data_IF_128878489457
#
_entry.id   IF_128878489457
#
_cell.length_a   1.000
_cell.length_b   1.000
_cell.length_c   1.000
_cell.angle_alpha   90.00
_cell.angle_beta   90.00
_cell.angle_gamma   90.00
#
_symmetry.space_group_name_H-M   'P 1'
#
loop_
_entity.id
_entity.type
_entity.pdbx_description
1 polymer ?
#
# COMPACT_ATOMS: atom_id res chain seq x y z
N UNK A 1 20.56 19.69 6.24
CA UNK A 1 19.90 18.20 5.88
C UNK A 1 19.17 17.28 6.82
N UNK A 2 17.96 18.24 7.32
CA UNK A 2 16.54 17.41 8.39
C UNK A 2 16.12 16.27 7.34
N UNK A 3 16.74 15.74 7.92
CA UNK A 3 16.22 13.89 8.06
C UNK A 3 14.82 14.51 8.31
N UNK A 4 13.50 13.58 7.55
CA UNK A 4 12.46 13.41 7.84
C UNK A 4 12.43 12.02 8.71
N UNK A 5 12.86 12.24 10.13
CA UNK A 5 12.82 11.35 11.30
C UNK A 5 10.95 11.47 10.98
N UNK A 6 10.62 10.33 10.30
CA UNK A 6 9.35 9.05 10.72
C UNK A 6 9.25 9.46 12.36
N UNK A 7 9.07 10.34 12.95
CA UNK A 7 9.36 10.21 14.65
C UNK A 7 8.21 8.95 14.97
N UNK A 8 9.38 7.88 15.32
CA UNK A 8 9.08 6.70 15.58
C UNK A 8 7.31 6.44 15.37
N UNK A 9 6.92 5.81 14.12
CA UNK A 9 5.53 5.00 14.38
C UNK A 9 6.25 4.22 15.35
N UNK A 10 5.87 4.67 16.95
CA UNK A 10 5.88 3.59 17.71
C UNK A 10 5.04 2.49 16.74
N UNK A 11 5.06 1.75 16.07
CA UNK A 11 4.58 0.38 15.36
C UNK A 11 3.90 -0.21 16.52
N UNK A 12 2.91 0.45 16.73
CA UNK A 12 1.93 -0.12 17.72
C UNK A 12 1.62 -1.58 17.03
N UNK A 13 2.18 -2.41 17.56
CA UNK A 13 2.33 -3.89 17.37
C UNK A 13 1.04 -4.25 16.73
N UNK A 14 -0.40 -3.30 16.70
CA UNK A 14 -1.36 -3.95 16.26
C UNK A 14 -1.19 -3.83 14.70
N UNK A 15 -0.74 -3.19 14.26
CA UNK A 15 -0.47 -2.83 13.02
C UNK A 15 0.50 -3.78 11.83
N UNK A 16 1.25 -4.37 12.73
CA UNK A 16 2.37 -5.36 12.19
C UNK A 16 1.88 -6.63 11.82
N UNK A 17 1.69 -7.36 10.94
CA UNK A 17 1.42 -8.95 10.31
C UNK A 17 0.09 -8.72 10.11
N UNK A 18 -0.97 -7.74 10.24
CA UNK A 18 -2.30 -7.44 10.19
C UNK A 18 -3.14 -7.11 8.72
N UNK A 19 -4.10 -7.98 8.43
CA UNK A 19 -4.82 -7.69 7.38
C UNK A 19 -5.77 -6.66 7.84
N UNK A 20 -6.40 -5.51 6.76
CA UNK A 20 -7.52 -5.19 6.46
C UNK A 20 -8.44 -5.14 5.57
N UNK A 21 -9.48 -5.93 6.12
CA UNK A 21 -10.29 -6.64 4.96
C UNK A 21 -11.61 -5.47 4.82
N UNK A 22 -11.77 -5.06 6.07
CA UNK A 22 -13.41 -4.30 6.58
C UNK A 22 -12.72 -3.22 7.29
N UNK A 23 -13.76 -2.30 7.02
CA UNK A 23 -13.85 -1.07 7.94
C UNK A 23 -13.64 -1.22 9.80
N UNK A 24 -14.33 -2.47 9.82
CA UNK A 24 -14.46 -3.09 11.64
C UNK A 24 -13.19 -3.38 11.77
N UNK A 25 -12.35 -3.75 11.31
CA UNK A 25 -10.97 -4.45 11.23
C UNK A 25 -10.15 -3.10 12.27
N UNK A 26 -10.34 -1.89 11.98
CA UNK A 26 -10.29 -0.83 12.69
C UNK A 26 -10.47 -0.42 13.89
N UNK A 27 -10.26 -0.46 15.10
CA UNK A 27 -10.31 0.13 16.31
C UNK A 27 -10.33 1.81 15.68
N UNK A 28 -11.35 2.36 16.79
CA UNK A 28 -11.06 4.00 16.97
C UNK A 28 -9.58 4.41 16.83
N UNK A 29 -8.70 4.00 17.49
CA UNK A 29 -7.51 4.21 17.88
C UNK A 29 -6.50 3.99 16.70
N UNK A 30 -6.73 3.31 16.36
CA UNK A 30 -6.17 2.71 14.78
C UNK A 30 -6.48 3.79 13.92
N UNK A 31 -8.11 3.94 13.85
CA UNK A 31 -8.88 4.98 12.51
C UNK A 31 -7.93 6.43 13.07
N UNK A 32 -7.66 7.10 14.50
CA UNK A 32 -7.14 8.19 14.70
C UNK A 32 -5.85 8.72 14.56
N UNK A 33 -4.86 7.22 14.64
CA UNK A 33 -3.54 7.10 13.98
C UNK A 33 -3.12 7.17 12.55
N UNK A 34 -4.05 6.85 12.01
CA UNK A 34 -4.44 7.17 10.77
C UNK A 34 -4.23 7.85 10.08
N UNK A 35 -5.64 8.63 9.89
CA UNK A 35 -5.90 10.26 10.05
C UNK A 35 -4.67 11.07 10.61
N UNK A 36 -4.01 11.29 11.42
CA UNK A 36 -2.68 11.44 11.79
C UNK A 36 -1.81 11.42 11.04
N UNK A 37 -1.60 10.29 10.67
CA UNK A 37 -0.82 9.69 9.42
C UNK A 37 -0.36 10.16 8.40
N UNK A 38 -1.69 10.17 7.55
CA UNK A 38 -2.43 10.76 6.69
C UNK A 38 -2.30 12.40 6.27
N UNK A 39 -2.69 12.95 7.16
CA UNK A 39 -2.19 14.68 7.54
C UNK A 39 -0.30 14.78 7.38
N UNK A 40 0.13 14.03 8.13
CA UNK A 40 2.09 14.04 8.22
C UNK A 40 2.05 13.21 6.48
N UNK A 41 1.41 12.69 5.67
CA UNK A 41 2.23 12.59 4.58
C UNK A 41 1.29 13.63 3.59
N UNK A 42 0.54 14.25 3.37
CA UNK A 42 0.06 15.18 3.00
C UNK A 42 1.12 16.68 3.08
N UNK A 43 1.29 16.91 4.27
CA UNK A 43 2.49 17.80 4.40
C UNK A 43 3.67 17.52 3.74
N UNK A 44 4.01 16.22 4.00
CA UNK A 44 5.20 15.99 3.48
C UNK A 44 5.17 15.83 1.83
N UNK A 45 4.28 15.64 1.40
CA UNK A 45 4.02 15.58 -0.03
C UNK A 45 4.10 16.59 -1.10
N UNK A 46 3.54 18.39 -0.22
CA UNK A 46 3.38 19.32 -0.34
C UNK A 46 5.12 20.01 0.06
N UNK A 47 5.68 19.64 0.67
CA UNK A 47 7.02 20.11 1.21
C UNK A 47 8.06 19.56 0.38
N UNK A 48 7.92 17.88 -0.12
CA UNK A 48 9.24 17.37 -0.13
C UNK A 48 8.85 16.43 -1.59
N UNK A 49 7.61 16.47 -1.80
CA UNK A 49 7.59 15.28 -2.94
C UNK A 49 7.53 14.10 -2.87
N UNK A 50 8.70 13.58 -2.07
CA UNK A 50 8.47 12.00 -1.58
C UNK A 50 9.34 12.03 -0.86
N UNK A 51 9.71 10.33 0.10
CA UNK A 51 10.33 10.06 0.57
C UNK A 51 11.23 8.69 0.37
N UNK A 52 12.06 8.04 0.75
CA UNK A 52 12.54 6.92 1.00
C UNK A 52 12.29 5.92 1.69
N UNK A 53 11.33 6.70 2.77
CA UNK A 53 10.41 5.09 3.86
C UNK A 53 10.41 3.89 3.49
N UNK A 54 10.06 3.74 2.51
CA UNK A 54 9.70 2.53 1.74
C UNK A 54 10.46 1.58 0.51
N UNK A 55 12.07 2.29 0.61
CA UNK A 55 13.17 2.01 -0.45
C UNK A 55 13.28 0.45 0.03
N UNK A 56 13.44 -0.32 -1.51
CA UNK A 56 12.97 -1.41 -1.46
C UNK A 56 12.07 -2.31 -1.37
N UNK A 57 10.48 -1.60 -0.97
CA UNK A 57 9.20 -2.65 -0.76
C UNK A 57 8.44 -2.75 -1.94
N UNK A 58 7.87 -3.16 -2.32
CA UNK A 58 7.03 -3.57 -3.17
C UNK A 58 5.62 -4.13 -2.97
N UNK A 59 4.59 -3.29 -3.00
CA UNK A 59 3.18 -3.15 -3.21
C UNK A 59 2.89 -4.03 -4.45
N UNK A 60 2.04 -5.30 -4.32
CA UNK A 60 1.07 -5.46 -5.55
C UNK A 60 -0.27 -4.93 -5.21
N UNK A 61 -0.69 -4.10 -6.57
CA UNK A 61 -1.96 -3.51 -6.74
C UNK A 61 -2.75 -4.52 -7.93
N UNK A 62 -3.61 -5.33 -7.57
CA UNK A 62 -4.52 -5.91 -7.73
C UNK A 62 -6.21 -5.67 -8.00
N UNK A 63 -6.45 -4.90 -9.67
CA UNK A 63 -7.69 -4.44 -9.49
C UNK A 63 -8.16 -5.30 -10.83
N UNK A 64 -9.15 -5.96 -10.47
CA UNK A 64 -10.08 -6.82 -11.84
C UNK A 64 -10.99 -5.81 -12.41
N UNK A 65 -11.77 -5.02 -11.42
CA UNK A 65 -12.49 -4.10 -12.14
C UNK A 65 -12.54 -3.03 -12.11
N UNK A 66 -12.85 -1.76 -13.31
CA UNK A 66 -12.16 -0.98 -13.58
C UNK A 66 -12.53 0.16 -12.47
N UNK A 67 -11.19 0.26 -11.91
CA UNK A 67 -11.01 1.38 -10.12
C UNK A 67 -9.88 2.27 -10.76
N UNK A 68 -9.78 2.82 -11.50
CA UNK A 68 -8.74 3.66 -12.16
C UNK A 68 -8.07 4.54 -11.33
N UNK A 69 -8.83 5.26 -10.54
CA UNK A 69 -8.49 6.46 -9.01
C UNK A 69 -7.89 5.44 -7.93
N UNK A 70 -8.52 4.56 -7.29
CA UNK A 70 -7.74 4.09 -6.83
C UNK A 70 -6.97 3.13 -6.69
N UNK A 71 -6.81 2.48 -8.05
CA UNK A 71 -5.41 1.84 -8.12
C UNK A 71 -3.98 2.92 -8.52
N UNK A 72 -4.51 4.17 -9.13
CA UNK A 72 -3.44 5.31 -9.20
C UNK A 72 -3.01 5.80 -8.00
N UNK A 73 -3.84 6.02 -6.85
CA UNK A 73 -3.87 6.55 -5.86
C UNK A 73 -2.81 5.49 -4.94
N UNK A 74 -2.69 4.58 -4.93
CA UNK A 74 -1.61 3.53 -4.13
C UNK A 74 -0.86 3.38 -5.02
N UNK A 75 -0.64 3.40 -6.45
CA UNK A 75 0.90 3.63 -6.83
C UNK A 75 1.48 4.48 -6.66
N UNK A 76 0.73 5.71 -6.51
CA UNK A 76 1.13 6.95 -6.59
C UNK A 76 1.82 7.44 -4.99
N UNK A 77 0.96 6.76 -4.33
CA UNK A 77 1.85 6.92 -2.74
C UNK A 77 2.73 5.79 -2.30
N UNK A 78 2.51 4.71 -2.88
CA UNK A 78 4.03 4.07 -2.84
C UNK A 78 5.14 4.36 -3.35
N UNK A 79 5.39 5.11 -4.60
CA UNK A 79 6.04 5.70 -5.08
C UNK A 79 6.46 6.89 -4.57
N UNK A 80 5.96 7.87 -4.02
CA UNK A 80 6.08 8.48 -3.08
C UNK A 80 6.72 8.18 -1.84
N UNK A 81 6.49 7.17 -1.62
CA UNK A 81 7.22 6.82 0.08
C UNK A 81 8.73 6.06 -0.72
N UNK A 82 9.25 5.54 -2.15
CA UNK A 82 10.20 5.13 -2.77
C UNK A 82 10.18 4.09 -2.77
N UNK A 83 9.04 3.44 -2.53
CA UNK A 83 9.16 1.92 -3.12
C UNK A 83 8.45 1.56 -4.53
N UNK A 84 8.15 0.44 -4.92
CA UNK A 84 8.36 0.04 -6.28
C UNK A 84 6.57 -0.98 -6.47
N UNK A 85 5.63 -0.83 -7.45
CA UNK A 85 4.91 -1.38 -7.83
C UNK A 85 4.19 -2.52 -9.00
N UNK A 86 4.25 -3.85 -8.20
CA UNK A 86 3.44 -4.62 -9.07
C UNK A 86 2.06 -4.27 -9.73
N UNK A 87 1.75 -3.77 -11.12
CA UNK A 87 -0.23 -3.86 -10.94
C UNK A 87 -0.15 -4.91 -11.98
N UNK A 88 -1.39 -5.38 -11.45
CA UNK A 88 -2.07 -6.93 -12.49
C UNK A 88 -4.05 -6.01 -12.16
N UNK A 89 -3.93 -6.50 -13.17
CA UNK A 89 -5.35 -5.93 -13.88
C UNK A 89 -6.34 -6.99 -14.97
N UNK A 90 -7.49 -6.99 -14.72
CA UNK A 90 -7.86 -7.61 -15.73
C UNK A 90 -7.04 -8.18 -16.92
N UNK A 91 -6.78 -7.07 -17.97
CA UNK A 91 -6.29 -7.22 -19.25
C UNK A 91 -4.93 -7.63 -18.97
N UNK A 92 -4.28 -7.92 -18.08
CA UNK A 92 -2.80 -8.64 -17.91
C UNK A 92 -2.77 -9.66 -16.78
N UNK A 93 -3.91 -10.43 -16.69
CA UNK A 93 -3.81 -11.35 -15.98
C UNK A 93 -4.01 -12.44 -16.29
N UNK A 94 -3.51 -13.80 -16.05
CA UNK A 94 -3.75 -15.27 -16.40
C UNK A 94 -4.82 -15.56 -16.08
N UNK A 95 -5.91 -15.10 -15.71
CA UNK A 95 -6.84 -15.05 -15.35
C UNK A 95 -7.93 -15.88 -16.57
N UNK A 96 -7.43 -15.36 -17.62
CA UNK A 96 -8.45 -15.68 -19.41
C UNK A 96 -7.54 -17.17 -19.38
N UNK A 97 -6.21 -17.32 -18.87
CA UNK A 97 -5.73 -18.87 -18.92
C UNK A 97 -6.50 -19.73 -17.92
N UNK A 98 -7.07 -19.95 -17.20
CA UNK A 98 -7.41 -20.58 -16.24
C UNK A 98 -7.44 -20.34 -14.73
N UNK A 99 -6.13 -19.25 -14.43
CA UNK A 99 -5.31 -18.96 -13.45
C UNK A 99 -6.70 -19.09 -12.61
N UNK A 100 -6.73 -19.04 -11.50
CA UNK A 100 -7.46 -18.77 -10.09
C UNK A 100 -6.90 -17.21 -9.53
N UNK A 101 -7.86 -16.19 -9.21
CA UNK A 101 -7.51 -15.21 -8.25
C UNK A 101 -6.82 -15.83 -7.09
N UNK A 102 -7.08 -16.52 -6.44
CA UNK A 102 -5.70 -17.34 -5.23
C UNK A 102 -4.61 -17.92 -5.93
N UNK A 103 -4.56 -18.48 -6.81
CA UNK A 103 -2.81 -18.84 -7.43
C UNK A 103 -1.98 -17.41 -7.70
N UNK A 104 -3.02 -16.53 -8.58
CA UNK A 104 -2.44 -15.22 -8.47
C UNK A 104 -1.67 -14.42 -7.45
N UNK A 105 -2.60 -14.36 -6.90
CA UNK A 105 -2.72 -13.67 -4.77
C UNK A 105 -1.04 -14.65 -4.47
N UNK A 106 -1.12 -16.05 -4.18
CA UNK A 106 -0.41 -16.76 -3.50
C UNK A 106 1.13 -16.62 -4.21
N UNK A 107 1.18 -16.24 -5.81
CA UNK A 107 2.35 -16.23 -6.57
C UNK A 107 2.97 -14.33 -6.34
N UNK A 108 1.92 -13.70 -5.71
CA UNK A 108 2.02 -12.41 -6.05
C UNK A 108 2.47 -12.04 -4.54
N UNK A 109 2.14 -13.03 -3.63
CA UNK A 109 2.94 -12.66 -2.05
C UNK A 109 4.35 -13.21 -2.14
N UNK A 110 4.61 -13.75 -3.00
CA UNK A 110 6.02 -14.14 -3.43
C UNK A 110 6.95 -12.98 -3.66
N UNK A 111 6.09 -11.86 -4.15
CA UNK A 111 7.35 -11.26 -4.85
C UNK A 111 7.22 -9.93 -3.85
N UNK A 112 5.97 -9.69 -3.19
CA UNK A 112 5.63 -8.00 -2.85
C UNK A 112 5.76 -8.27 -0.97
N UNK A 113 5.91 -7.15 -0.58
CA UNK A 113 5.72 -7.01 1.00
C UNK A 113 4.93 -6.46 1.41
N UNK A 114 3.08 -5.81 0.84
CA UNK A 114 1.72 -5.67 0.81
C UNK A 114 1.56 -6.29 -0.65
N UNK A 115 -0.03 -6.08 -0.63
CA UNK A 115 -0.87 -6.64 -1.52
C UNK A 115 -2.27 -5.71 -1.12
N UNK A 116 -2.77 -5.12 -2.29
CA UNK A 116 -3.81 -4.03 -2.28
C UNK A 116 -4.90 -4.73 -3.44
N UNK A 117 -6.11 -5.41 -2.84
CA UNK A 117 -7.18 -5.50 -4.30
C UNK A 117 -8.68 -4.55 -3.74
#
# INVERSE_FOLDING_TARGET
RGGFSMGSLSADASWCGRDVLAVDDLSDAMLGELFRTASRMRAMVASRGSTDALKGRVLANVFYEPSTRTMCSFDAAMKRLGGEVISVSESTSSAKKGETIEDTVRCLECYCDALVM
#
